data_IF_907849361276
#
_entry.id   IF_907849361276
#
_cell.length_a   1.000
_cell.length_b   1.000
_cell.length_c   1.000
_cell.angle_alpha   90.00
_cell.angle_beta   90.00
_cell.angle_gamma   90.00
#
_symmetry.space_group_name_H-M   'P 1'
#
loop_
_entity.id
_entity.type
_entity.pdbx_description
1 polymer ?
#
# COMPACT_ATOMS: atom_id res chain seq x y z
N UNK A 1 15.99 6.50 2.83
CA UNK A 1 14.73 6.58 2.67
C UNK A 1 14.73 6.03 4.16
N UNK A 2 13.40 6.64 4.86
CA UNK A 2 12.94 5.77 6.45
C UNK A 2 11.82 5.41 5.73
N UNK A 3 11.05 4.18 6.38
CA UNK A 3 9.32 3.68 5.93
C UNK A 3 8.72 4.53 7.22
N UNK A 4 9.06 5.89 6.93
CA UNK A 4 7.79 6.61 7.87
C UNK A 4 6.58 6.19 7.20
N UNK A 5 5.28 6.33 7.73
CA UNK A 5 3.93 6.58 7.22
C UNK A 5 3.79 7.43 5.75
N UNK A 6 3.36 7.06 4.80
CA UNK A 6 3.49 7.69 3.75
C UNK A 6 2.30 8.80 4.13
N UNK A 7 2.96 10.07 3.42
CA UNK A 7 1.27 10.97 3.15
C UNK A 7 0.60 10.73 1.81
N UNK A 8 -0.46 10.65 1.74
CA UNK A 8 -1.01 10.16 0.33
C UNK A 8 -2.42 11.98 0.11
N UNK A 9 -1.92 12.41 -0.98
CA UNK A 9 -2.66 13.71 -1.55
C UNK A 9 -3.98 13.07 -1.97
N UNK A 10 -5.12 13.41 -1.82
CA UNK A 10 -6.04 13.38 -2.26
C UNK A 10 -6.32 13.84 -4.25
N UNK A 11 -6.70 12.89 -4.99
CA UNK A 11 -5.62 12.90 -6.28
C UNK A 11 -7.60 13.96 -6.49
N UNK A 12 -8.74 14.15 -5.82
CA UNK A 12 -9.73 14.54 -6.54
C UNK A 12 -10.02 13.98 -7.89
N UNK A 13 -11.44 14.46 -8.43
CA UNK A 13 -12.07 13.78 -9.74
C UNK A 13 -12.81 12.70 -9.72
N UNK A 14 -12.84 11.89 -10.70
CA UNK A 14 -13.61 10.78 -10.67
C UNK A 14 -12.45 9.71 -10.55
N UNK A 15 -13.72 8.64 -10.09
CA UNK A 15 -12.53 7.86 -9.39
C UNK A 15 -11.92 7.19 -10.69
N UNK A 16 -10.92 6.42 -10.61
CA UNK A 16 -10.23 5.71 -12.16
C UNK A 16 -10.90 4.33 -12.37
N UNK A 17 -11.57 4.34 -13.56
CA UNK A 17 -12.24 3.06 -13.76
C UNK A 17 -11.70 1.60 -13.88
N UNK A 18 -9.95 1.72 -13.89
CA UNK A 18 -9.10 0.48 -13.53
C UNK A 18 -7.94 0.81 -12.79
N UNK A 19 -7.78 -0.28 -12.37
CA UNK A 19 -6.56 0.27 -11.15
C UNK A 19 -5.02 0.48 -11.84
N UNK A 20 -4.85 2.09 -11.04
CA UNK A 20 -3.72 2.43 -11.61
C UNK A 20 -2.53 1.84 -10.62
N UNK A 21 -1.11 1.86 -10.82
CA UNK A 21 -0.07 1.86 -10.05
C UNK A 21 0.57 2.80 -10.68
N UNK A 22 0.94 3.63 -9.32
CA UNK A 22 2.79 4.37 -9.52
C UNK A 22 3.66 3.68 -8.95
N UNK A 23 4.76 3.34 -8.96
CA UNK A 23 6.40 2.94 -8.25
C UNK A 23 6.87 4.14 -8.01
N UNK A 24 6.99 4.19 -6.72
CA UNK A 24 8.05 5.45 -6.29
C UNK A 24 9.20 5.21 -6.12
N UNK A 25 9.43 3.81 -5.70
CA UNK A 25 11.04 3.07 -5.57
C UNK A 25 10.93 1.95 -5.74
N UNK A 26 12.14 1.38 -6.57
CA UNK A 26 12.49 0.14 -6.87
C UNK A 26 12.99 -0.93 -6.46
N UNK A 27 12.88 -1.46 -5.94
CA UNK A 27 13.26 -2.37 -4.49
C UNK A 27 14.59 -3.32 -4.98
N UNK A 28 15.76 -3.53 -4.94
CA UNK A 28 16.82 -4.23 -5.24
C UNK A 28 16.67 -5.60 -5.04
N UNK A 29 15.42 -6.51 -4.17
CA UNK A 29 15.29 -7.83 -4.17
C UNK A 29 14.71 -8.00 -4.67
N UNK A 30 14.91 -9.75 -4.71
CA UNK A 30 14.07 -10.90 -5.50
C UNK A 30 12.58 -10.08 -5.65
N UNK A 31 12.12 -10.83 -6.54
CA UNK A 31 10.93 -10.53 -6.71
C UNK A 31 9.85 -11.77 -6.09
N UNK A 32 8.65 -11.08 -5.37
CA UNK A 32 8.34 -11.81 -4.87
C UNK A 32 6.84 -12.86 -5.35
N UNK A 33 6.83 -14.06 -4.97
CA UNK A 33 6.44 -15.40 -6.12
C UNK A 33 5.21 -15.45 -4.63
N UNK A 34 3.79 -16.04 -5.57
CA UNK A 34 2.76 -16.60 -5.32
C UNK A 34 3.18 -17.55 -4.51
N UNK A 35 2.39 -17.72 -3.12
CA UNK A 35 2.64 -18.86 -1.95
C UNK A 35 3.70 -18.52 -0.87
N UNK A 36 4.01 -17.57 -1.52
CA UNK A 36 4.83 -16.91 -0.36
C UNK A 36 4.73 -15.92 0.43
N UNK A 37 5.17 -16.35 1.88
CA UNK A 37 4.75 -15.19 3.18
C UNK A 37 5.34 -13.97 2.76
N UNK A 38 4.42 -13.23 2.84
CA UNK A 38 5.42 -11.46 2.51
C UNK A 38 4.66 -10.80 3.88
N UNK A 39 5.69 -9.68 3.74
CA UNK A 39 5.01 -8.82 4.97
C UNK A 39 5.18 -7.22 4.79
N UNK A 40 3.93 -6.37 4.70
CA UNK A 40 3.65 -5.38 3.96
C UNK A 40 3.45 -4.20 4.95
N UNK A 41 4.20 -3.15 5.16
CA UNK A 41 3.64 -1.83 5.32
C UNK A 41 2.74 -1.21 4.25
N UNK A 42 1.08 -1.17 4.87
CA UNK A 42 0.26 -0.07 3.61
C UNK A 42 -0.83 0.91 4.34
N UNK A 43 -0.83 1.49 4.00
CA UNK A 43 -1.91 3.24 4.22
C UNK A 43 -3.13 3.41 3.35
N UNK A 44 -4.25 3.00 3.68
CA UNK A 44 -5.45 2.70 2.41
C UNK A 44 -6.14 4.14 3.21
N UNK A 45 -6.83 4.71 1.78
CA UNK A 45 -7.48 5.75 2.22
C UNK A 45 -9.22 5.40 1.12
N UNK A 46 -10.42 6.09 1.69
CA UNK A 46 -11.06 6.19 0.49
C UNK A 46 -11.23 7.05 -0.45
N UNK A 47 -11.26 6.85 -1.66
CA UNK A 47 -11.48 7.49 -3.09
C UNK A 47 -12.75 8.36 -2.83
N UNK A 48 -13.62 8.31 -2.06
CA UNK A 48 -14.20 9.42 -2.10
C UNK A 48 -14.44 10.74 -1.64
N UNK A 49 -13.61 10.16 -0.26
CA UNK A 49 -13.10 11.59 0.73
C UNK A 49 -12.07 11.94 1.35
N UNK A 50 -11.12 11.30 0.85
CA UNK A 50 -9.56 10.99 1.19
C UNK A 50 -9.31 10.70 2.83
N UNK A 51 -10.51 10.01 3.41
CA UNK A 51 -9.87 9.68 5.12
C UNK A 51 -9.67 7.90 4.65
N UNK A 52 -8.53 8.24 5.57
CA UNK A 52 -8.00 6.89 5.80
C UNK A 52 -8.47 5.95 6.65
N UNK A 53 -9.25 4.73 6.06
CA UNK A 53 -9.52 3.61 6.24
C UNK A 53 -8.97 3.20 7.63
N UNK A 54 -7.74 2.59 7.07
CA UNK A 54 -7.29 1.35 7.96
C UNK A 54 -5.61 1.92 7.44
N UNK A 55 -4.14 1.57 8.71
CA UNK A 55 -2.92 1.40 7.92
C UNK A 55 -2.61 0.69 8.94
N UNK A 56 -1.13 0.02 8.73
CA UNK A 56 -0.22 -0.47 9.20
C UNK A 56 0.58 -0.21 10.23
N UNK A 57 1.20 0.79 9.95
CA UNK A 57 1.71 2.09 10.98
C UNK A 57 0.87 2.56 12.27
N UNK A 58 -0.58 2.89 12.20
CA UNK A 58 -1.37 2.85 13.44
C UNK A 58 -1.26 2.10 14.59
N UNK A 59 -1.07 0.57 13.82
CA UNK A 59 -0.81 -0.80 14.88
C UNK A 59 0.66 -0.98 15.03
N UNK A 60 2.03 -0.13 14.39
CA UNK A 60 3.02 -0.45 14.76
C UNK A 60 3.51 -1.62 14.28
N UNK A 61 2.71 -2.48 13.41
CA UNK A 61 3.64 -3.79 12.84
C UNK A 61 3.07 -4.01 11.33
N UNK A 62 3.63 -4.31 10.17
CA UNK A 62 3.43 -4.77 9.29
C UNK A 62 1.93 -5.93 9.25
N UNK A 63 1.24 -6.05 8.35
CA UNK A 63 0.26 -7.31 7.87
C UNK A 63 1.01 -8.26 7.35
N UNK A 64 1.35 -9.12 7.87
CA UNK A 64 1.79 -10.70 7.60
C UNK A 64 0.86 -11.58 6.23
N UNK A 65 0.76 -11.60 5.49
CA UNK A 65 -0.08 -12.99 4.80
C UNK A 65 0.58 -13.62 3.32
N UNK A 66 -0.09 -14.77 3.32
CA UNK A 66 0.45 -15.75 1.84
C UNK A 66 0.20 -15.06 0.57
N UNK A 67 1.04 -14.99 -0.24
CA UNK A 67 1.07 -13.90 -1.49
C UNK A 67 -0.13 -14.62 -2.70
N UNK A 68 -1.39 -14.49 -3.13
CA UNK A 68 -1.78 -15.22 -4.00
C UNK A 68 -2.89 -16.12 -3.84
N UNK A 69 -2.76 -16.25 -2.27
CA UNK A 69 -3.46 -17.07 -1.97
C UNK A 69 -5.65 -16.48 -1.84
#
# INVERSE_FOLDING_TARGET
MSIDKPEIDFPGGEPPADLEIKEIWEGDGPVAQAGQTVSVHYVGVAFSTGEEFDASWNRGTPLQFQLGA
#
